data_IF_025291024927
#
_entry.id   IF_025291024927
#
_cell.length_a   1.000
_cell.length_b   1.000
_cell.length_c   1.000
_cell.angle_alpha   90.00
_cell.angle_beta   90.00
_cell.angle_gamma   90.00
#
_symmetry.space_group_name_H-M   'P 1'
#
loop_
_entity.id
_entity.type
_entity.pdbx_description
1 polymer ?
#
# COMPACT_ATOMS: atom_id res chain seq x y z
N UNK A 1 19.52 -4.18 23.22
CA UNK A 1 19.11 -5.23 24.49
C UNK A 1 19.53 -6.42 24.29
N UNK A 2 21.17 -6.82 25.04
CA UNK A 2 21.91 -7.91 25.54
C UNK A 2 20.82 -9.57 24.62
N UNK A 3 19.80 -9.42 25.29
CA UNK A 3 19.05 -10.42 24.32
C UNK A 3 18.87 -10.63 22.96
N UNK A 4 18.75 -9.06 22.49
CA UNK A 4 18.19 -9.72 21.08
C UNK A 4 19.38 -9.61 20.32
N UNK A 5 20.37 -9.78 20.39
CA UNK A 5 21.62 -9.75 20.21
C UNK A 5 22.04 -11.17 20.18
N UNK A 6 22.21 -11.78 21.49
CA UNK A 6 22.53 -13.21 21.63
C UNK A 6 21.49 -14.10 21.07
N UNK A 7 19.93 -13.94 20.88
CA UNK A 7 19.55 -14.67 19.63
C UNK A 7 19.75 -14.52 18.12
N UNK A 8 19.95 -13.40 17.34
CA UNK A 8 20.35 -13.06 16.75
C UNK A 8 21.79 -13.71 16.40
N UNK A 9 22.79 -13.53 17.30
CA UNK A 9 24.25 -14.53 16.75
C UNK A 9 24.05 -15.74 16.84
N UNK A 10 23.11 -16.31 17.90
CA UNK A 10 23.25 -17.50 17.92
C UNK A 10 22.20 -18.20 16.73
N UNK A 11 22.10 -17.29 16.17
CA UNK A 11 21.44 -18.16 14.31
C UNK A 11 22.06 -17.87 13.18
N UNK A 12 23.08 -17.00 13.30
CA UNK A 12 23.77 -16.50 12.86
C UNK A 12 24.91 -17.19 11.41
N UNK A 13 25.37 -18.50 12.52
CA UNK A 13 26.26 -19.81 11.50
C UNK A 13 24.94 -20.37 10.66
N UNK A 14 23.74 -20.17 10.48
CA UNK A 14 23.04 -21.03 9.53
C UNK A 14 22.88 -20.20 8.79
N UNK A 15 23.32 -18.80 8.50
CA UNK A 15 23.15 -17.76 7.24
C UNK A 15 24.67 -17.93 6.73
N UNK A 16 25.48 -17.77 7.42
CA UNK A 16 26.66 -17.25 6.98
C UNK A 16 27.25 -18.67 6.10
N UNK A 17 28.42 -18.12 5.12
CA UNK A 17 29.14 -19.33 4.22
C UNK A 17 29.06 -20.66 4.77
N UNK A 18 28.67 -21.39 4.00
CA UNK A 18 28.34 -22.71 4.46
C UNK A 18 27.18 -22.84 5.53
N UNK A 19 26.20 -22.36 5.47
CA UNK A 19 24.97 -23.09 6.09
C UNK A 19 24.01 -23.21 5.14
N UNK A 20 23.22 -24.05 5.58
CA UNK A 20 22.09 -24.84 4.71
C UNK A 20 20.99 -23.33 4.31
N UNK A 21 21.41 -21.99 4.95
CA UNK A 21 20.10 -21.06 4.30
C UNK A 21 21.01 -19.51 3.61
N UNK A 22 22.41 -19.96 3.07
CA UNK A 22 23.14 -19.16 2.70
C UNK A 22 22.21 -18.15 1.64
N UNK A 23 21.42 -18.28 0.92
CA UNK A 23 20.56 -18.06 -0.25
C UNK A 23 19.90 -16.75 0.65
N UNK A 24 19.70 -16.75 2.11
CA UNK A 24 19.35 -15.80 2.67
C UNK A 24 19.97 -14.98 3.68
N UNK A 25 21.21 -15.19 3.31
CA UNK A 25 22.59 -14.15 4.08
C UNK A 25 22.08 -12.81 3.73
N UNK A 26 21.69 -12.43 2.57
CA UNK A 26 21.51 -10.67 2.14
C UNK A 26 20.24 -10.14 3.29
N UNK A 27 19.48 -11.13 3.35
CA UNK A 27 18.13 -10.72 4.09
C UNK A 27 18.08 -10.99 5.60
N UNK A 28 18.90 -11.57 5.91
CA UNK A 28 19.79 -11.68 7.23
C UNK A 28 20.71 -10.51 7.86
N UNK A 29 21.48 -10.34 7.15
CA UNK A 29 22.72 -9.39 7.19
C UNK A 29 21.89 -7.90 7.25
N UNK A 30 21.18 -7.82 6.07
CA UNK A 30 20.11 -6.42 6.09
C UNK A 30 19.63 -6.28 7.38
N UNK A 31 18.64 -7.24 7.95
CA UNK A 31 17.70 -6.90 9.34
C UNK A 31 19.24 -6.97 10.51
N UNK A 32 20.03 -7.90 10.46
CA UNK A 32 20.93 -7.33 11.66
C UNK A 32 21.50 -6.01 11.33
N UNK A 33 21.87 -5.05 10.32
CA UNK A 33 22.76 -4.17 9.87
C UNK A 33 21.33 -3.08 10.36
N UNK A 34 20.52 -3.29 10.09
CA UNK A 34 19.02 -2.33 10.68
C UNK A 34 19.23 -2.20 11.74
N UNK A 35 18.78 -3.39 12.62
CA UNK A 35 19.54 -3.36 14.23
C UNK A 35 20.09 -2.64 14.90
N UNK A 36 21.51 -3.38 14.79
CA UNK A 36 22.37 -2.71 15.35
C UNK A 36 23.94 -2.16 13.93
N UNK A 37 24.60 -1.37 14.57
CA UNK A 37 25.43 -0.83 13.82
C UNK A 37 26.29 -1.90 13.69
N UNK A 38 27.21 -1.73 12.76
CA UNK A 38 28.58 -2.66 12.44
C UNK A 38 29.59 -2.48 13.36
N UNK A 39 30.46 -3.18 14.11
CA UNK A 39 31.40 -2.91 15.37
C UNK A 39 32.70 -3.09 14.63
N UNK A 40 32.62 -2.54 12.87
CA UNK A 40 34.33 -2.51 12.65
C UNK A 40 34.97 -1.28 12.61
N UNK A 41 36.02 -0.91 13.50
CA UNK A 41 36.66 0.27 13.72
C UNK A 41 38.10 0.53 12.76
N UNK A 42 38.31 1.40 12.75
CA UNK A 42 39.65 1.80 11.76
C UNK A 42 41.44 1.80 12.56
N UNK A 43 41.31 0.75 12.09
CA UNK A 43 42.44 0.22 12.85
C UNK A 43 43.81 0.93 12.43
N UNK A 44 44.14 1.38 11.23
CA UNK A 44 45.16 3.00 11.07
C UNK A 44 45.07 4.31 10.76
N UNK A 45 46.25 5.15 10.84
CA UNK A 45 46.08 6.30 10.39
C UNK A 45 45.37 6.65 9.72
N UNK A 46 44.12 7.44 9.27
CA UNK A 46 43.33 8.34 8.14
C UNK A 46 44.00 9.67 7.87
N UNK A 47 44.21 9.99 6.76
CA UNK A 47 44.26 11.49 6.91
C UNK A 47 43.08 12.60 7.41
N UNK A 48 41.93 12.11 6.92
CA UNK A 48 40.81 13.47 7.67
C UNK A 48 40.06 11.97 8.67
N UNK A 49 39.39 12.38 9.26
CA UNK A 49 38.46 11.67 10.27
C UNK A 49 37.49 11.95 10.15
N UNK A 50 35.94 12.06 9.49
CA UNK A 50 34.65 12.09 9.39
C UNK A 50 34.35 11.73 11.17
N UNK A 51 33.36 12.47 11.57
CA UNK A 51 32.53 11.77 12.54
C UNK A 51 31.00 11.29 12.33
N UNK A 52 30.65 11.60 10.83
CA UNK A 52 29.36 11.23 10.66
C UNK A 52 29.47 9.63 10.16
N UNK A 53 28.82 8.90 10.87
CA UNK A 53 28.43 7.96 10.39
C UNK A 53 27.67 7.48 9.33
N UNK A 54 28.04 6.70 8.01
CA UNK A 54 27.35 6.67 6.65
C UNK A 54 25.81 5.84 6.76
N UNK A 55 26.42 4.67 7.80
CA UNK A 55 24.63 3.75 7.83
C UNK A 55 24.27 4.45 8.68
N UNK A 56 24.41 5.37 10.14
CA UNK A 56 23.58 5.84 11.08
C UNK A 56 22.85 7.14 10.15
N UNK A 57 23.72 7.81 9.56
CA UNK A 57 23.03 8.62 8.55
C UNK A 57 21.79 8.20 7.63
N UNK A 58 22.17 7.34 7.27
CA UNK A 58 20.99 6.12 6.37
C UNK A 58 19.59 5.84 7.50
N UNK A 59 20.10 5.14 8.09
CA UNK A 59 18.93 4.81 9.37
C UNK A 59 18.23 6.01 9.61
N UNK A 60 18.99 7.14 10.39
CA UNK A 60 17.96 8.44 10.87
C UNK A 60 17.41 8.99 9.85
N UNK A 61 17.42 9.13 8.18
CA UNK A 61 16.71 9.71 7.03
C UNK A 61 15.25 9.00 7.02
N UNK A 62 16.24 7.59 7.41
CA UNK A 62 14.59 6.33 7.17
C UNK A 62 13.62 6.48 8.89
N UNK A 63 14.02 6.48 9.61
CA UNK A 63 13.04 6.70 10.37
C UNK A 63 12.59 8.39 10.73
N UNK A 64 13.16 9.13 10.21
CA UNK A 64 12.02 10.61 9.47
C UNK A 64 11.50 10.50 8.63
N UNK A 65 11.22 9.28 7.93
CA UNK A 65 10.49 9.19 6.51
C UNK A 65 9.23 9.02 6.92
N UNK A 66 9.43 8.06 7.95
CA UNK A 66 7.88 7.45 9.02
C UNK A 66 7.06 7.96 9.22
N UNK A 67 6.68 9.36 9.75
CA UNK A 67 5.51 9.87 9.46
C UNK A 67 5.44 10.76 8.52
N UNK A 68 6.29 11.14 7.30
CA UNK A 68 5.40 11.06 5.73
C UNK A 68 5.13 9.77 5.47
N UNK A 69 5.07 8.53 5.56
CA UNK A 69 4.76 7.64 4.80
C UNK A 69 3.34 7.42 5.12
N UNK A 70 3.29 7.43 6.75
CA UNK A 70 2.11 7.76 7.32
C UNK A 70 1.21 8.63 6.54
N UNK A 71 1.31 9.71 6.56
CA UNK A 71 0.56 10.43 6.20
C UNK A 71 0.07 10.79 5.07
N UNK A 72 0.83 10.35 3.82
CA UNK A 72 1.02 9.69 2.25
C UNK A 72 -0.15 8.66 2.27
N UNK A 73 0.17 7.67 3.30
CA UNK A 73 -0.82 6.55 2.96
C UNK A 73 -1.92 7.26 3.24
N UNK A 74 -2.42 7.82 4.10
CA UNK A 74 -3.80 8.20 4.69
C UNK A 74 -4.19 8.91 3.39
N UNK A 75 -3.80 10.27 3.20
CA UNK A 75 -4.07 10.95 2.18
C UNK A 75 -4.33 10.46 0.88
N UNK A 76 -3.84 9.40 -0.28
CA UNK A 76 -3.68 8.90 -0.78
C UNK A 76 -5.20 7.91 -0.57
N UNK A 77 -5.47 7.14 0.71
CA UNK A 77 -6.33 6.22 0.82
C UNK A 77 -7.55 6.99 0.88
N UNK A 78 -7.82 8.22 1.18
CA UNK A 78 -8.69 8.87 1.86
C UNK A 78 -9.32 9.26 -0.44
N UNK A 79 -8.50 9.73 -0.78
CA UNK A 79 -8.70 10.08 -2.22
C UNK A 79 -9.19 9.10 -3.29
N UNK A 80 -8.76 7.68 -2.55
CA UNK A 80 -9.48 6.88 -3.53
C UNK A 80 -10.41 6.12 -3.12
N UNK A 81 -10.90 6.13 -1.34
CA UNK A 81 -12.60 5.99 -1.08
C UNK A 81 -12.95 6.90 -1.58
N UNK A 82 -12.97 8.38 -1.83
CA UNK A 82 -13.93 9.31 -2.19
C UNK A 82 -13.93 9.09 -3.44
N UNK A 83 -12.98 9.21 -4.29
CA UNK A 83 -13.48 8.10 -5.79
C UNK A 83 -14.32 7.30 -5.88
N UNK A 84 -14.37 6.44 -5.08
CA UNK A 84 -15.04 5.47 -5.77
C UNK A 84 -16.30 5.40 -5.04
N UNK A 85 -16.61 5.81 -3.90
CA UNK A 85 -17.93 6.60 -3.02
C UNK A 85 -18.22 7.74 -4.14
N UNK A 86 -17.78 8.43 -5.06
CA UNK A 86 -18.17 8.99 -6.22
C UNK A 86 -18.87 8.71 -7.25
N UNK A 87 -18.01 7.46 -7.64
CA UNK A 87 -18.72 6.68 -8.55
C UNK A 87 -19.93 5.55 -8.41
N UNK A 88 -20.14 5.31 -6.83
CA UNK A 88 -20.91 4.44 -6.53
C UNK A 88 -22.45 5.23 -6.51
N UNK A 89 -22.30 6.93 -5.81
CA UNK A 89 -23.27 7.42 -5.86
C UNK A 89 -24.01 7.82 -7.34
N UNK A 90 -22.93 7.50 -8.71
CA UNK A 90 -22.91 8.03 -10.04
C UNK A 90 -24.24 7.22 -10.43
N UNK A 91 -23.85 5.63 -9.97
CA UNK A 91 -24.28 4.53 -10.67
C UNK A 91 -25.91 4.56 -10.08
N UNK A 92 -26.24 5.06 -8.80
CA UNK A 92 -27.17 4.84 -7.96
C UNK A 92 -28.23 6.17 -8.58
N UNK A 93 -27.30 7.53 -9.28
CA UNK A 93 -28.10 8.57 -10.10
C UNK A 93 -28.37 8.38 -11.28
N UNK A 94 -27.91 7.36 -12.11
CA UNK A 94 -28.60 6.89 -13.21
C UNK A 94 -29.50 5.33 -13.23
N UNK A 95 -29.86 5.32 -11.87
CA UNK A 95 -30.77 4.09 -11.77
C UNK A 95 -32.37 5.09 -11.62
N UNK A 96 -32.47 6.04 -10.99
CA UNK A 96 -34.34 7.06 -11.13
C UNK A 96 -34.35 6.79 -12.12
N UNK A 97 -33.45 7.41 -13.48
CA UNK A 97 -33.98 7.51 -15.01
C UNK A 97 -34.79 6.22 -15.49
N UNK A 98 -34.55 4.92 -14.87
CA UNK A 98 -35.63 3.47 -14.98
C UNK A 98 -37.26 3.76 -14.53
N UNK A 99 -37.08 4.27 -13.83
CA UNK A 99 -38.45 4.28 -12.86
C UNK A 99 -38.99 5.43 -12.66
N UNK A 100 -38.96 6.67 -13.36
CA UNK A 100 -39.95 7.65 -13.68
C UNK A 100 -40.43 7.75 -14.86
N UNK A 101 -42.01 6.76 -14.18
CA UNK A 101 -43.18 6.87 -14.69
C UNK A 101 -42.97 8.15 -15.03
N UNK A 102 -42.83 8.77 -16.25
CA UNK A 102 -42.91 10.71 -15.96
C UNK A 102 -44.39 11.09 -15.92
N UNK A 103 -45.40 11.30 -14.89
CA UNK A 103 -46.64 11.46 -15.05
C UNK A 103 -46.59 13.09 -15.56
N UNK A 104 -45.79 13.65 -16.68
CA UNK A 104 -46.60 14.82 -17.60
C UNK A 104 -47.86 14.68 -17.84
N UNK A 105 -48.86 15.15 -17.51
CA UNK A 105 -50.08 15.46 -17.80
C UNK A 105 -50.86 14.01 -18.23
N UNK A 106 -51.35 13.66 -17.34
CA UNK A 106 -52.96 12.88 -16.58
C UNK A 106 -53.20 12.02 -17.76
N UNK A 107 -52.23 11.62 -18.94
CA UNK A 107 -52.71 10.92 -19.76
C UNK A 107 -51.69 9.21 -20.10
N UNK A 108 -52.09 8.31 -19.59
CA UNK A 108 -51.26 6.93 -19.70
C UNK A 108 -50.50 6.98 -20.73
N UNK A 109 -49.68 6.87 -21.42
CA UNK A 109 -49.16 6.22 -23.02
C UNK A 109 -48.90 4.99 -22.87
N UNK A 110 -49.62 4.09 -24.06
CA UNK A 110 -49.28 3.14 -23.95
C UNK A 110 -47.68 2.27 -24.04
N UNK A 111 -47.23 1.26 -23.54
CA UNK A 111 -45.83 1.06 -23.59
C UNK A 111 -45.18 0.71 -24.84
N UNK A 112 -45.49 1.24 -25.72
CA UNK A 112 -44.85 1.07 -26.68
C UNK A 112 -44.37 2.27 -27.36
N UNK A 113 -45.02 3.60 -26.58
CA UNK A 113 -44.48 4.50 -27.41
C UNK A 113 -43.44 5.36 -26.33
N UNK A 114 -43.12 4.36 -25.06
CA UNK A 114 -41.64 4.85 -24.18
C UNK A 114 -41.15 4.41 -25.02
N UNK A 115 -40.01 6.08 -26.08
CA UNK A 115 -38.97 5.46 -26.87
C UNK A 115 -38.05 4.53 -25.75
N UNK A 116 -37.81 3.51 -27.07
CA UNK A 116 -37.23 2.28 -26.49
C UNK A 116 -35.65 2.59 -25.38
N UNK A 117 -35.94 2.59 -23.96
CA UNK A 117 -34.92 2.44 -23.42
C UNK A 117 -33.85 1.44 -23.45
N UNK A 118 -32.92 1.47 -24.10
CA UNK A 118 -32.10 0.78 -24.60
C UNK A 118 -31.45 0.11 -23.16
N UNK A 119 -31.59 -1.27 -22.68
CA UNK A 119 -31.11 -1.32 -21.80
C UNK A 119 -29.60 -0.93 -20.72
N UNK A 120 -29.50 -0.21 -19.80
CA UNK A 120 -28.07 0.22 -19.71
C UNK A 120 -26.92 -1.31 -20.27
N UNK A 121 -26.23 -0.62 -21.11
CA UNK A 121 -25.43 -1.62 -21.87
C UNK A 121 -24.82 -2.23 -20.45
N UNK A 122 -24.22 -3.63 -20.34
CA UNK A 122 -24.07 -3.75 -19.17
C UNK A 122 -22.39 -3.06 -18.83
N UNK A 123 -21.63 -2.46 -19.33
CA UNK A 123 -20.55 -1.53 -19.54
C UNK A 123 -20.33 -0.07 -18.76
N UNK A 124 -21.95 0.43 -18.34
CA UNK A 124 -22.00 1.56 -17.28
C UNK A 124 -22.31 1.23 -15.98
N UNK A 125 -22.57 -0.12 -15.42
CA UNK A 125 -22.68 -0.46 -13.99
C UNK A 125 -21.62 -0.33 -13.58
N UNK A 126 -21.25 0.59 -12.15
CA UNK A 126 -19.57 0.39 -11.71
C UNK A 126 -19.74 -0.57 -10.44
N UNK A 127 -19.03 -1.44 -10.61
CA UNK A 127 -18.76 -2.86 -9.62
C UNK A 127 -17.31 -2.44 -8.71
N UNK A 128 -17.97 -2.26 -7.30
CA UNK A 128 -16.92 -1.80 -6.37
C UNK A 128 -16.18 -2.84 -5.62
N UNK A 129 -16.32 -4.10 -6.10
CA UNK A 129 -15.26 -5.55 -6.21
C UNK A 129 -14.48 -5.69 -7.29
N UNK A 130 -14.82 -5.25 -8.10
CA UNK A 130 -13.98 -5.35 -9.67
C UNK A 130 -13.00 -4.27 -9.39
N UNK A 131 -13.80 -3.26 -8.95
CA UNK A 131 -12.68 -1.95 -8.62
C UNK A 131 -11.58 -2.03 -7.86
N UNK A 132 -11.86 -2.60 -6.62
CA UNK A 132 -10.63 -2.91 -5.81
C UNK A 132 -9.70 -4.29 -5.90
N UNK A 133 -10.39 -5.39 -6.60
CA UNK A 133 -9.53 -6.52 -6.88
C UNK A 133 -9.38 -7.17 -5.79
N UNK A 134 -7.40 -7.27 -5.82
CA UNK A 134 -7.35 -8.24 -4.72
C UNK A 134 -7.38 -7.34 -3.65
N UNK A 135 -7.01 -6.04 -3.55
CA UNK A 135 -7.55 -5.04 -2.37
C UNK A 135 -8.61 -4.80 -1.22
N UNK A 136 -9.60 -5.40 -2.04
CA UNK A 136 -10.77 -5.24 -1.30
C UNK A 136 -10.71 -6.53 -0.04
N UNK A 137 -9.82 -7.52 -0.48
CA UNK A 137 -9.52 -8.26 1.31
C UNK A 137 -9.12 -7.55 2.36
N UNK A 138 -8.18 -6.53 2.14
CA UNK A 138 -7.64 -5.75 3.48
C UNK A 138 -8.60 -4.33 3.51
N UNK A 139 -9.12 -3.52 2.70
CA UNK A 139 -9.50 -2.20 2.92
C UNK A 139 -11.10 -2.88 3.08
N UNK A 140 -11.75 -4.12 2.88
CA UNK A 140 -12.98 -4.07 2.97
C UNK A 140 -14.38 -3.37 2.66
N UNK A 141 -15.35 -2.47 2.97
CA UNK A 141 -15.65 -1.93 2.33
C UNK A 141 -15.68 -0.52 2.16
N UNK A 142 -15.25 0.76 1.39
CA UNK A 142 -15.00 1.73 1.26
C UNK A 142 -15.64 2.54 2.20
N UNK A 143 -14.96 3.34 2.87
CA UNK A 143 -15.99 4.61 4.01
C UNK A 143 -14.94 5.29 4.11
N UNK A 144 -14.88 6.51 3.73
CA UNK A 144 -13.70 7.82 3.43
C UNK A 144 -14.13 8.43 4.71
N UNK A 145 -14.96 8.16 5.90
CA UNK A 145 -15.22 8.75 7.47
C UNK A 145 -14.04 8.12 8.22
N UNK A 146 -13.96 6.63 7.65
CA UNK A 146 -13.18 5.96 8.62
C UNK A 146 -11.87 5.57 8.44
N UNK A 147 -10.79 6.30 9.46
CA UNK A 147 -9.37 6.43 9.55
C UNK A 147 -8.47 5.45 9.11
N UNK A 148 -8.73 3.96 9.78
CA UNK A 148 -8.10 3.01 9.49
C UNK A 148 -8.24 2.45 8.32
N UNK A 149 -9.76 2.30 7.14
CA UNK A 149 -10.09 2.42 6.18
C UNK A 149 -9.37 3.05 5.28
N UNK A 150 -9.17 4.16 5.69
CA UNK A 150 -8.20 5.36 4.52
C UNK A 150 -6.55 4.71 4.65
N UNK A 151 -6.45 4.68 5.89
CA UNK A 151 -5.00 4.38 6.02
C UNK A 151 -4.40 2.61 5.28
N UNK A 152 -5.28 2.20 5.96
CA UNK A 152 -4.90 0.53 4.64
C UNK A 152 -5.46 0.65 3.52
N UNK A 153 -6.28 1.39 3.12
CA UNK A 153 -6.68 1.71 1.81
C UNK A 153 -5.00 1.95 1.28
N UNK A 154 -4.52 3.08 1.68
CA UNK A 154 -3.09 3.18 0.93
C UNK A 154 -2.14 2.78 0.84
N UNK A 155 -2.27 1.95 2.43
CA UNK A 155 -0.92 0.93 2.38
C UNK A 155 -1.62 -0.30 1.72
N UNK A 156 -2.40 -0.50 1.22
CA UNK A 156 -2.53 -1.95 -0.20
C UNK A 156 -1.73 -0.65 -1.81
N UNK A 157 -1.77 0.33 -1.97
CA UNK A 157 -0.51 0.59 -2.88
C UNK A 157 0.72 0.68 -2.62
N UNK A 158 1.34 1.46 -1.16
CA UNK A 158 2.66 1.50 -0.76
C UNK A 158 3.07 0.14 -0.69
N UNK A 159 2.70 -0.95 0.17
CA UNK A 159 3.67 -1.85 0.99
C UNK A 159 3.88 -3.06 -0.55
N UNK A 160 2.74 -2.77 -1.55
CA UNK A 160 3.84 -3.88 -2.66
C UNK A 160 4.56 -3.49 -3.17
N UNK A 161 4.61 -2.02 -3.46
CA UNK A 161 6.14 -1.55 -4.90
C UNK A 161 6.56 -1.17 -3.43
N UNK A 162 6.39 -1.26 -2.15
CA UNK A 162 7.91 -0.83 -1.60
C UNK A 162 8.81 -2.56 -1.05
N UNK A 163 8.01 -3.56 -1.29
CA UNK A 163 8.61 -4.91 -0.71
C UNK A 163 8.97 -5.13 -2.79
N UNK A 164 8.69 -4.82 -3.68
CA UNK A 164 9.49 -5.22 -5.04
C UNK A 164 10.71 -4.12 -5.13
N UNK A 165 10.47 -2.99 -4.65
CA UNK A 165 11.63 -1.97 -4.50
C UNK A 165 12.44 -2.65 -4.01
N UNK A 166 12.37 -2.87 -2.87
CA UNK A 166 13.65 -3.28 -2.08
C UNK A 166 14.33 -4.52 -2.21
N UNK A 167 13.18 -5.38 -2.49
CA UNK A 167 13.72 -6.94 -2.67
C UNK A 167 14.73 -6.58 -4.34
N UNK A 168 14.24 -5.94 -5.28
CA UNK A 168 14.87 -6.31 -6.61
C UNK A 168 15.98 -5.31 -6.10
N UNK A 169 15.98 -4.13 -5.69
CA UNK A 169 16.79 -2.99 -5.33
C UNK A 169 18.52 -3.98 -4.25
N UNK A 170 17.82 -4.73 -3.29
CA UNK A 170 18.96 -5.32 -2.67
C UNK A 170 19.58 -6.77 -3.21
N UNK A 171 18.78 -6.68 -4.55
CA UNK A 171 19.22 -8.54 -5.11
C UNK A 171 20.34 -7.47 -6.37
N UNK A 172 20.18 -6.52 -6.82
CA UNK A 172 20.72 -5.73 -7.63
C UNK A 172 22.16 -5.19 -8.03
N UNK A 173 22.12 -4.82 -6.17
CA UNK A 173 23.34 -3.92 -4.94
C UNK A 173 23.97 -4.92 -4.91
#
# INVERSE_FOLDING_TARGET
MRWLRKLLDSKAPLFEDGGKLEKFYPLYEAADTFFYTPGEVTRNASHVRDGLDLKRMMTMVVVALIPCVFMACYNTGMQANQAIKAKIDQNVAMIPAVNKVVFLDGEATPPDEAGHTMPLEPSQQFDPEAALGWRSLFVGTPDPSSFISNLLHGATYFFPVYIVCMSIGGICE
#
